data_IF_354376402974
#
_entry.id   IF_354376402974
#
_cell.length_a   1.000
_cell.length_b   1.000
_cell.length_c   1.000
_cell.angle_alpha   90.00
_cell.angle_beta   90.00
_cell.angle_gamma   90.00
#
_symmetry.space_group_name_H-M   'P 1'
#
loop_
_entity.id
_entity.type
_entity.pdbx_description
1 polymer ?
#
# COMPACT_ATOMS: atom_id res chain seq x y z
N UNK A 1 18.52 7.02 9.59
CA UNK A 1 17.80 7.99 9.12
C UNK A 1 16.34 8.18 9.14
N UNK A 2 15.97 9.26 9.09
CA UNK A 2 14.31 9.13 9.22
C UNK A 2 13.31 8.78 8.70
N UNK A 3 12.68 7.64 9.18
CA UNK A 3 11.73 7.09 8.34
C UNK A 3 10.53 7.46 8.62
N UNK A 4 9.75 7.68 7.49
CA UNK A 4 8.00 7.99 6.62
C UNK A 4 7.57 7.35 7.26
N UNK A 5 6.65 7.71 7.41
CA UNK A 5 4.99 7.01 7.85
C UNK A 5 4.48 6.99 6.46
N UNK A 6 4.11 5.87 5.93
CA UNK A 6 3.46 5.90 4.75
C UNK A 6 1.99 5.13 4.22
N UNK A 7 0.71 5.51 4.34
CA UNK A 7 -0.04 4.51 4.03
C UNK A 7 0.04 3.76 2.50
N UNK A 8 -0.53 2.54 2.67
CA UNK A 8 -0.66 1.87 1.32
C UNK A 8 -2.04 1.54 1.42
N UNK A 9 -2.48 1.64 0.14
CA UNK A 9 -4.15 1.57 -0.15
C UNK A 9 -4.42 0.43 -1.50
N UNK A 10 -5.43 0.01 -1.24
CA UNK A 10 -5.65 -1.13 -2.15
C UNK A 10 -6.55 -0.90 -3.31
N UNK A 11 -5.73 -0.92 -4.75
CA UNK A 11 -6.08 -0.60 -6.21
C UNK A 11 -7.71 -1.13 -6.82
N UNK A 12 -7.43 -2.42 -6.20
CA UNK A 12 -8.39 -3.35 -7.20
C UNK A 12 -9.60 -3.03 -6.48
N UNK A 13 -10.02 -2.54 -5.02
CA UNK A 13 -11.22 -2.53 -4.34
C UNK A 13 -12.19 -1.25 -5.16
N UNK A 14 -11.50 -0.20 -5.15
CA UNK A 14 -12.40 0.94 -5.90
C UNK A 14 -13.00 0.46 -6.99
N UNK A 15 -12.65 -0.23 -8.12
CA UNK A 15 -12.90 -1.07 -9.54
C UNK A 15 -14.15 -2.06 -9.12
N UNK A 16 -13.88 -2.70 -7.64
CA UNK A 16 -14.55 -3.85 -6.87
C UNK A 16 -16.17 -3.17 -6.45
N UNK A 17 -16.32 -1.75 -6.58
CA UNK A 17 -17.51 -0.86 -5.57
C UNK A 17 -17.00 -1.24 -3.93
N UNK A 18 -16.38 -1.73 -3.59
CA UNK A 18 -15.93 -1.86 -2.79
C UNK A 18 -15.20 -0.93 -1.38
N UNK A 19 -14.85 -0.92 -0.25
CA UNK A 19 -13.99 -0.07 0.59
C UNK A 19 -12.77 -0.66 0.43
N UNK A 20 -11.53 0.40 -0.18
CA UNK A 20 -10.40 0.07 -0.10
C UNK A 20 -9.29 -0.36 1.64
N UNK A 21 -9.32 -1.64 1.40
CA UNK A 21 -7.98 -2.09 2.71
C UNK A 21 -6.79 -0.83 2.73
N UNK A 22 -6.86 -0.26 3.73
CA UNK A 22 -5.60 0.63 4.09
C UNK A 22 -4.62 -0.07 5.18
N UNK A 23 -3.17 0.41 5.10
CA UNK A 23 -2.13 -0.48 5.86
C UNK A 23 -1.05 0.73 6.12
N UNK A 24 -1.02 0.77 7.33
CA UNK A 24 0.06 2.07 7.58
C UNK A 24 1.50 1.33 7.79
N UNK A 25 2.50 1.83 7.02
CA UNK A 25 3.81 1.29 7.04
C UNK A 25 4.93 2.26 6.98
N UNK A 26 6.50 2.23 7.35
CA UNK A 26 7.27 2.53 7.63
C UNK A 26 7.91 2.61 6.22
N UNK A 27 8.39 3.63 5.27
CA UNK A 27 9.10 3.56 4.40
C UNK A 27 10.95 4.43 4.37
N UNK A 28 11.89 4.22 3.72
CA UNK A 28 12.80 4.66 3.70
C UNK A 28 12.89 5.70 2.65
N UNK A 29 12.95 6.89 2.64
CA UNK A 29 13.41 7.81 1.45
C UNK A 29 14.42 7.11 0.54
N UNK A 30 15.54 7.12 1.21
CA UNK A 30 17.09 6.89 0.88
C UNK A 30 17.40 5.33 0.52
N UNK A 31 16.63 4.96 0.65
CA UNK A 31 16.38 3.65 -0.02
C UNK A 31 16.46 3.48 -1.36
N UNK A 32 18.37 3.03 -1.89
CA UNK A 32 18.51 2.32 -3.04
C UNK A 32 17.61 1.23 -3.54
N UNK A 33 16.88 0.34 -2.87
CA UNK A 33 16.05 -1.02 -3.22
C UNK A 33 14.61 -0.52 -3.36
N UNK A 34 14.29 0.98 -3.01
CA UNK A 34 13.29 1.10 -3.46
C UNK A 34 12.69 2.50 -3.82
N UNK A 35 13.27 2.60 -5.11
CA UNK A 35 13.38 4.05 -5.64
C UNK A 35 11.83 4.61 -5.87
N UNK A 36 11.13 5.02 -5.33
CA UNK A 36 9.64 6.28 -5.57
C UNK A 36 8.85 5.31 -4.75
N UNK A 37 7.63 5.19 -5.09
CA UNK A 37 5.88 4.24 -4.85
C UNK A 37 6.34 3.10 -4.29
N UNK A 38 5.92 2.76 -2.87
CA UNK A 38 6.26 1.23 -2.43
C UNK A 38 4.87 0.81 -3.29
N UNK A 39 5.00 -0.30 -3.80
CA UNK A 39 3.91 -1.09 -3.68
C UNK A 39 3.90 -2.73 -3.22
N UNK A 40 3.04 -2.59 -2.55
CA UNK A 40 3.43 -4.66 -1.68
C UNK A 40 2.02 -5.05 -1.73
N UNK A 41 1.75 -6.72 -2.45
CA UNK A 41 1.02 -7.33 -1.77
C UNK A 41 0.66 -7.64 -0.85
N UNK A 42 -0.86 -7.04 -0.02
CA UNK A 42 -1.22 -7.26 0.84
C UNK A 42 -2.87 -8.50 0.96
N UNK A 43 -3.10 -8.83 1.88
CA UNK A 43 -4.59 -9.00 2.01
C UNK A 43 -5.51 -8.31 2.16
N UNK A 44 -6.43 -8.43 1.29
CA UNK A 44 -7.96 -7.71 1.38
C UNK A 44 -8.88 -8.42 1.95
N UNK A 45 -9.01 -7.69 3.30
CA UNK A 45 -10.80 -8.48 4.28
C UNK A 45 -11.61 -8.10 3.42
N UNK A 46 -12.09 -6.97 2.65
CA UNK A 46 -12.70 -6.97 2.32
C UNK A 46 -13.32 -7.80 1.18
N UNK A 47 -12.63 -7.60 0.42
CA UNK A 47 -12.02 -9.41 -0.74
C UNK A 47 -12.03 -10.48 -0.83
N UNK A 48 -11.40 -10.66 0.65
CA UNK A 48 -11.13 -12.00 1.11
C UNK A 48 -9.98 -12.54 0.00
N UNK A 49 -9.21 -11.52 -0.59
CA UNK A 49 -8.16 -11.61 -1.13
C UNK A 49 -6.87 -11.18 -1.45
N UNK A 50 -5.70 -11.70 -2.01
CA UNK A 50 -4.26 -10.67 -1.73
C UNK A 50 -4.57 -10.34 -2.96
N UNK A 51 -4.06 -8.32 -2.89
CA UNK A 51 -4.25 -7.93 -3.58
C UNK A 51 -3.53 -6.78 -3.97
N UNK A 52 -3.24 -5.75 -4.78
CA UNK A 52 -2.14 -4.91 -4.77
C UNK A 52 -2.24 -4.02 -4.25
N UNK A 53 -1.31 -3.54 -2.96
CA UNK A 53 -1.35 -2.39 -2.58
C UNK A 53 -0.35 -1.10 -3.14
N UNK A 54 -0.60 0.08 -3.09
CA UNK A 54 -0.22 1.24 -3.39
C UNK A 54 -0.11 1.99 -2.55
N UNK A 55 1.23 2.97 -2.53
CA UNK A 55 1.08 4.09 -1.64
C UNK A 55 0.95 5.34 -1.92
N UNK A 56 -0.27 5.90 -0.68
CA UNK A 56 -0.92 6.94 -1.38
C UNK A 56 0.04 8.07 -0.29
N UNK A 57 0.08 8.96 -0.86
CA UNK A 57 1.20 10.27 -0.55
C UNK A 57 1.16 11.00 -1.95
#
# INVERSE_FOLDING_TARGET
>A
MPREIITLECTEAKAAGMPPSRYVTTRNKKSVRTPGRLEKVKFNHFMKKRTLHREIR
#
